data_IF_283895719972
#
_entry.id   IF_283895719972
#
_cell.length_a   1.000
_cell.length_b   1.000
_cell.length_c   1.000
_cell.angle_alpha   90.00
_cell.angle_beta   90.00
_cell.angle_gamma   90.00
#
_symmetry.space_group_name_H-M   'P 1'
#
loop_
_entity.id
_entity.type
_entity.pdbx_description
1 polymer ?
#
# COMPACT_ATOMS: atom_id res chain seq x y z
N UNK A 1 40.93 24.80 3.59
CA UNK A 1 41.53 23.68 3.18
C UNK A 1 41.86 23.39 4.81
N UNK A 2 41.85 23.59 5.82
CA UNK A 2 42.15 23.14 7.31
C UNK A 2 40.88 22.65 8.31
N UNK A 3 39.60 23.87 7.50
CA UNK A 3 38.53 23.51 8.40
C UNK A 3 38.08 22.48 8.01
N UNK A 4 37.83 22.28 6.40
CA UNK A 4 37.14 21.52 5.77
C UNK A 4 37.13 19.63 6.18
N UNK A 5 38.78 19.77 7.03
CA UNK A 5 38.92 18.25 7.15
C UNK A 5 38.85 17.85 8.43
N UNK A 6 38.52 18.80 9.41
CA UNK A 6 38.08 18.36 10.65
C UNK A 6 36.65 18.28 10.90
N UNK A 7 35.63 18.37 10.21
CA UNK A 7 34.56 17.79 9.73
C UNK A 7 33.75 16.64 9.72
N UNK A 8 34.86 15.90 8.49
CA UNK A 8 34.71 14.45 8.12
C UNK A 8 35.36 13.52 9.57
N UNK A 9 35.71 14.11 10.77
CA UNK A 9 36.47 13.20 11.83
C UNK A 9 35.16 12.85 12.48
N UNK A 10 34.00 13.44 12.73
CA UNK A 10 33.37 13.36 13.76
C UNK A 10 31.38 12.77 13.01
N UNK A 11 31.52 12.83 11.82
CA UNK A 11 30.15 11.82 11.35
C UNK A 11 30.23 10.67 11.86
N UNK A 12 29.37 10.35 12.89
CA UNK A 12 28.90 9.13 13.25
C UNK A 12 27.81 8.68 12.04
N UNK A 13 28.63 7.45 11.29
CA UNK A 13 27.70 6.61 10.83
C UNK A 13 27.32 5.82 11.27
N UNK A 14 25.37 6.17 11.50
CA UNK A 14 24.30 4.80 11.71
C UNK A 14 24.42 4.11 10.88
N UNK A 15 24.71 2.85 10.99
CA UNK A 15 24.63 1.34 10.53
C UNK A 15 23.65 0.98 10.66
N UNK A 16 22.45 0.42 9.99
CA UNK A 16 21.00 -0.62 10.07
C UNK A 16 21.44 -1.75 8.95
N UNK A 17 21.53 -3.13 9.06
CA UNK A 17 21.98 -4.08 8.75
C UNK A 17 20.89 -5.22 9.29
N UNK A 18 20.05 -6.19 8.02
CA UNK A 18 19.50 -6.49 8.74
C UNK A 18 18.27 -6.89 7.27
N UNK A 19 17.30 -8.01 7.22
CA UNK A 19 16.15 -8.21 6.65
C UNK A 19 15.28 -6.99 6.63
N UNK A 20 15.04 -6.54 5.31
CA UNK A 20 14.27 -5.28 5.49
C UNK A 20 12.79 -5.99 5.03
N UNK A 21 11.48 -5.44 5.76
CA UNK A 21 10.93 -5.61 5.85
C UNK A 21 9.53 -4.34 5.11
N UNK A 22 8.50 -4.72 4.88
CA UNK A 22 7.34 -4.07 4.64
C UNK A 22 7.51 -2.63 5.41
N UNK A 23 7.48 -1.05 4.95
CA UNK A 23 7.71 0.13 5.41
C UNK A 23 6.24 0.21 6.37
N UNK A 24 6.74 0.25 7.49
CA UNK A 24 5.32 0.69 8.59
C UNK A 24 4.83 2.10 8.09
N UNK A 25 3.90 2.93 8.74
CA UNK A 25 3.64 4.04 8.25
C UNK A 25 2.45 4.31 9.44
N UNK A 26 2.86 5.49 10.29
CA UNK A 26 1.43 5.82 11.25
C UNK A 26 1.13 7.41 10.46
N UNK A 27 -0.24 7.53 10.31
CA UNK A 27 -0.99 8.35 10.20
C UNK A 27 -1.03 9.82 11.08
N UNK A 28 -0.36 10.92 10.78
CA UNK A 28 0.31 12.05 11.35
C UNK A 28 0.40 13.08 10.46
N UNK A 29 0.35 14.76 10.41
CA UNK A 29 0.69 15.63 9.93
C UNK A 29 2.21 16.25 10.27
N UNK A 30 3.23 15.84 9.47
CA UNK A 30 2.86 14.81 8.34
C UNK A 30 2.71 13.60 8.79
N UNK A 31 2.55 12.56 8.09
CA UNK A 31 2.81 10.98 8.13
C UNK A 31 3.69 10.32 8.67
N UNK A 32 3.90 9.37 9.13
CA UNK A 32 5.58 9.17 9.85
C UNK A 32 5.75 7.62 9.05
N UNK A 33 6.78 7.63 8.98
CA UNK A 33 7.33 6.39 7.47
C UNK A 33 8.80 5.42 8.81
N UNK A 34 8.50 4.61 8.94
CA UNK A 34 9.39 3.41 9.52
C UNK A 34 9.81 2.24 8.51
N UNK A 35 11.54 2.97 8.10
CA UNK A 35 12.22 1.18 7.86
C UNK A 35 12.22 -0.12 8.86
N UNK A 36 11.29 -1.10 8.28
CA UNK A 36 11.67 -2.08 9.66
C UNK A 36 12.72 -3.37 9.16
N UNK A 37 13.79 -3.57 10.08
CA UNK A 37 14.27 -4.98 9.84
C UNK A 37 13.90 -5.84 11.37
N UNK A 38 14.41 -6.83 11.50
CA UNK A 38 14.19 -7.71 11.68
C UNK A 38 13.97 -7.12 13.34
N UNK A 39 14.75 -6.74 13.78
CA UNK A 39 15.30 -6.40 15.84
C UNK A 39 15.39 -4.85 16.00
N UNK A 40 15.24 -4.01 15.02
CA UNK A 40 15.20 -2.11 14.58
C UNK A 40 14.38 -1.74 13.63
N UNK A 41 14.44 -1.07 13.94
CA UNK A 41 13.71 0.29 12.79
C UNK A 41 14.25 1.66 12.84
N UNK A 42 13.91 2.01 11.50
CA UNK A 42 14.35 3.54 11.31
C UNK A 42 13.57 4.26 10.82
N UNK A 43 13.49 5.62 11.93
CA UNK A 43 12.45 6.75 11.34
C UNK A 43 12.69 7.50 10.52
N UNK A 44 12.15 7.32 8.98
CA UNK A 44 12.62 7.78 7.67
C UNK A 44 12.41 9.01 7.64
N UNK A 45 11.34 9.58 8.29
CA UNK A 45 11.51 11.21 8.80
C UNK A 45 12.13 12.25 8.92
N UNK A 46 12.98 11.00 10.29
CA UNK A 46 14.57 12.16 10.49
C UNK A 46 15.83 11.86 9.31
N UNK A 47 15.26 11.19 8.25
CA UNK A 47 16.47 11.28 6.90
C UNK A 47 15.89 12.30 6.05
N UNK A 48 15.10 13.05 6.39
CA UNK A 48 14.45 14.05 5.39
C UNK A 48 16.00 15.07 5.25
N UNK A 49 16.19 15.58 4.09
CA UNK A 49 17.29 16.30 3.75
C UNK A 49 18.37 15.45 4.12
N UNK A 50 19.04 14.33 4.69
CA UNK A 50 19.87 13.79 4.68
C UNK A 50 20.40 12.95 3.72
N UNK A 51 22.30 12.45 3.53
CA UNK A 51 22.10 11.58 2.62
C UNK A 51 22.29 10.48 3.39
N UNK A 52 21.89 9.46 3.04
CA UNK A 52 21.87 7.61 2.70
C UNK A 52 22.60 6.85 1.99
N UNK A 53 23.18 5.66 2.20
CA UNK A 53 23.98 4.80 1.72
C UNK A 53 23.30 3.78 1.59
N UNK A 54 22.70 2.77 0.70
CA UNK A 54 22.12 1.56 0.45
C UNK A 54 22.84 0.77 -0.39
N UNK A 55 23.24 -0.31 0.93
CA UNK A 55 23.09 -1.45 0.13
C UNK A 55 23.03 -3.17 -0.03
N UNK A 56 22.97 -3.85 -1.04
CA UNK A 56 22.21 -4.88 -1.18
C UNK A 56 23.14 -5.69 -0.89
N UNK A 57 22.69 -6.96 0.51
CA UNK A 57 23.78 -7.94 0.59
C UNK A 57 23.12 -9.19 0.26
N UNK A 58 21.80 -9.36 -0.16
CA UNK A 58 20.98 -10.62 -0.67
C UNK A 58 19.90 -10.86 -0.20
N UNK A 59 19.25 -12.14 -0.66
CA UNK A 59 17.63 -12.60 -0.26
C UNK A 59 18.02 -13.00 0.79
N UNK A 60 16.47 -12.58 1.81
CA UNK A 60 15.85 -13.86 2.16
C UNK A 60 14.09 -14.09 2.38
N UNK A 61 13.56 -15.01 2.27
CA UNK A 61 12.43 -15.30 2.14
C UNK A 61 11.61 -14.91 3.45
N UNK A 62 10.84 -14.39 3.29
CA UNK A 62 9.83 -13.73 4.68
C UNK A 62 9.22 -14.84 5.54
N UNK A 63 9.10 -15.75 4.57
CA UNK A 63 8.05 -17.05 5.53
C UNK A 63 8.93 -18.51 5.61
N UNK A 64 10.14 -19.17 4.89
CA UNK A 64 10.99 -19.81 5.13
C UNK A 64 12.06 -19.70 6.08
N UNK A 65 12.30 -18.17 5.96
CA UNK A 65 13.54 -17.33 6.23
C UNK A 65 14.64 -18.21 5.98
N UNK A 66 14.89 -18.95 4.75
CA UNK A 66 16.15 -19.49 3.81
C UNK A 66 16.44 -17.94 2.74
N UNK A 67 18.01 -18.39 2.72
CA UNK A 67 18.62 -17.25 2.09
C UNK A 67 18.14 -17.89 0.19
N UNK A 68 17.22 -17.19 0.01
CA UNK A 68 16.19 -17.92 -1.74
C UNK A 68 16.15 -16.54 -2.48
N UNK A 69 16.33 -17.17 -3.65
CA UNK A 69 15.99 -15.67 -4.35
C UNK A 69 14.36 -15.42 -4.30
N UNK A 70 13.90 -13.72 -4.04
CA UNK A 70 12.55 -13.97 -3.96
C UNK A 70 11.84 -14.14 -5.30
N UNK A 71 10.91 -14.57 -5.53
CA UNK A 71 10.04 -15.04 -6.87
C UNK A 71 8.50 -13.68 -6.64
N UNK A 72 7.96 -13.62 -5.36
CA UNK A 72 6.71 -12.38 -5.77
C UNK A 72 6.69 -12.05 -4.27
N UNK A 73 6.06 -11.26 -3.34
CA UNK A 73 5.83 -10.57 -2.54
C UNK A 73 6.45 -11.30 -1.33
N UNK A 74 8.24 -11.09 -1.69
CA UNK A 74 8.72 -10.97 -0.13
C UNK A 74 8.93 -12.84 0.06
N UNK A 75 8.06 -13.86 -0.65
CA UNK A 75 8.59 -15.32 -0.77
C UNK A 75 9.32 -16.07 -2.00
N UNK A 76 10.34 -16.44 -1.69
CA UNK A 76 10.91 -17.45 -2.61
C UNK A 76 9.70 -18.17 -3.31
N UNK A 77 10.19 -19.18 -4.70
CA UNK A 77 8.96 -19.84 -5.82
C UNK A 77 8.74 -20.63 -4.35
N UNK A 78 9.15 -21.60 -3.69
CA UNK A 78 8.43 -22.70 -3.02
C UNK A 78 7.28 -22.60 -2.07
N UNK A 79 7.66 -21.02 -1.50
CA UNK A 79 6.50 -20.33 -0.53
C UNK A 79 5.67 -19.42 -1.01
N UNK A 80 5.98 -19.41 -2.28
CA UNK A 80 5.01 -18.65 -2.85
C UNK A 80 3.68 -20.03 -3.24
N UNK A 81 4.30 -20.52 -4.16
CA UNK A 81 3.30 -21.68 -4.85
C UNK A 81 2.71 -22.03 -3.61
N UNK A 82 3.45 -22.47 -2.55
CA UNK A 82 2.36 -23.59 -1.46
C UNK A 82 1.56 -22.41 0.04
N UNK A 83 1.85 -21.34 -0.47
CA UNK A 83 0.93 -19.96 1.06
C UNK A 83 -0.47 -19.67 0.66
N UNK A 84 -1.28 -20.14 1.31
CA UNK A 84 -2.67 -19.65 1.38
C UNK A 84 -2.65 -18.05 1.04
N UNK A 85 -1.53 -17.26 1.63
CA UNK A 85 -1.61 -16.09 1.34
C UNK A 85 -1.57 -15.27 -0.30
N UNK A 86 -1.40 -16.06 -1.21
CA UNK A 86 -1.06 -15.92 -2.55
C UNK A 86 -2.09 -16.50 -3.32
N UNK A 87 -3.36 -16.82 -2.57
CA UNK A 87 -4.77 -17.01 -3.86
C UNK A 87 -4.95 -16.06 -4.53
N UNK A 88 -6.10 -16.34 -5.71
CA UNK A 88 -6.54 -15.45 -6.85
C UNK A 88 -7.11 -14.65 -6.15
N UNK A 89 -8.11 -14.55 -5.49
CA UNK A 89 -8.95 -14.08 -4.62
C UNK A 89 -8.32 -12.80 -3.92
N UNK A 90 -6.68 -12.29 -3.82
CA UNK A 90 -6.23 -11.80 -3.61
C UNK A 90 -5.66 -10.65 -4.25
N UNK A 91 -5.43 -11.08 -5.19
CA UNK A 91 -5.49 -9.45 -6.77
C UNK A 91 -7.06 -9.50 -6.94
N UNK A 92 -7.90 -10.37 -7.23
CA UNK A 92 -9.22 -10.48 -7.94
C UNK A 92 -10.40 -10.82 -6.64
N UNK A 93 -10.59 -9.88 -5.57
CA UNK A 93 -11.82 -9.91 -4.67
C UNK A 93 -13.06 -10.45 -5.02
N UNK A 94 -13.30 -10.59 -5.83
CA UNK A 94 -14.48 -11.17 -6.69
C UNK A 94 -14.86 -12.47 -7.13
N UNK A 95 -13.28 -12.83 -6.57
CA UNK A 95 -13.17 -14.75 -6.77
C UNK A 95 -13.12 -15.00 -5.12
N UNK A 96 -13.46 -14.36 -3.98
CA UNK A 96 -13.48 -14.35 -3.07
C UNK A 96 -14.61 -15.62 -2.56
N UNK A 97 -14.73 -16.80 -2.17
CA UNK A 97 -15.57 -18.17 -1.78
C UNK A 97 -15.46 -18.38 -0.27
N UNK A 98 -14.73 -17.94 0.15
CA UNK A 98 -15.28 -18.66 1.56
C UNK A 98 -16.17 -17.87 2.03
N UNK A 99 -16.87 -17.13 2.00
CA UNK A 99 -18.90 -16.91 2.71
C UNK A 99 -19.38 -18.29 1.58
N UNK A 100 -19.27 -18.79 0.94
CA UNK A 100 -19.63 -20.22 0.40
C UNK A 100 -19.33 -20.93 1.22
N UNK A 101 -18.28 -21.23 2.12
CA UNK A 101 -17.94 -22.16 2.89
C UNK A 101 -17.20 -22.89 1.53
N UNK A 102 -16.12 -22.53 0.24
CA UNK A 102 -15.09 -23.04 -0.42
C UNK A 102 -14.36 -22.96 -0.41
N UNK A 103 -13.19 -23.58 -0.33
CA UNK A 103 -12.04 -23.71 -0.21
C UNK A 103 -10.92 -23.15 -1.40
N UNK A 104 -10.13 -22.10 -1.39
CA UNK A 104 -9.28 -22.49 -2.64
C UNK A 104 -7.89 -22.99 -1.97
N UNK A 105 -7.48 -22.72 -0.94
CA UNK A 105 -6.04 -23.37 -0.72
C UNK A 105 -5.97 -23.78 0.92
N UNK A 106 -7.05 -22.68 1.77
CA UNK A 106 -6.87 -23.43 3.17
C UNK A 106 -8.00 -21.91 3.66
N UNK A 107 -9.28 -23.11 3.76
CA UNK A 107 -10.62 -22.42 4.01
C UNK A 107 -10.22 -21.67 5.67
N UNK A 108 -9.72 -21.98 6.95
CA UNK A 108 -9.61 -21.33 7.64
C UNK A 108 -9.11 -20.23 7.88
N UNK A 109 -8.05 -20.28 6.87
CA UNK A 109 -6.81 -18.54 6.63
C UNK A 109 -7.76 -17.93 5.74
N UNK A 110 -8.72 -18.11 4.69
CA UNK A 110 -9.35 -17.32 4.00
C UNK A 110 -10.82 -17.38 5.11
N UNK A 111 -11.09 -17.21 5.15
CA UNK A 111 -12.21 -17.34 6.22
C UNK A 111 -12.27 -16.12 6.99
N UNK A 112 -10.76 -16.23 7.85
CA UNK A 112 -10.41 -15.40 8.62
C UNK A 112 -9.76 -13.60 7.59
N UNK A 113 -9.56 -13.97 6.98
CA UNK A 113 -9.08 -12.67 6.01
C UNK A 113 -10.45 -12.34 5.10
N UNK A 114 -11.06 -12.97 4.72
CA UNK A 114 -11.96 -12.36 3.91
C UNK A 114 -13.81 -12.29 4.33
N UNK A 115 -13.95 -12.74 5.31
CA UNK A 115 -15.07 -12.37 6.09
C UNK A 115 -14.93 -11.92 7.07
N UNK A 116 -14.23 -10.53 7.07
CA UNK A 116 -14.31 -9.57 7.76
C UNK A 116 -14.53 -8.32 7.01
N UNK A 117 -14.91 -6.96 7.87
CA UNK A 117 -15.01 -6.20 7.37
C UNK A 117 -14.28 -5.61 6.35
N UNK A 118 -14.67 -4.88 4.72
CA UNK A 118 -13.77 -4.87 3.72
C UNK A 118 -14.34 -3.01 3.19
N UNK A 119 -13.49 -2.20 3.03
CA UNK A 119 -13.78 -0.94 2.52
C UNK A 119 -13.39 -0.89 0.87
N UNK A 120 -14.76 -0.14 0.25
CA UNK A 120 -14.17 0.07 -1.20
C UNK A 120 -14.22 1.71 -0.75
N UNK A 121 -13.07 1.90 -1.48
CA UNK A 121 -12.54 3.64 -1.29
C UNK A 121 -12.30 4.11 -2.75
N UNK A 122 -12.23 5.37 -2.98
CA UNK A 122 -11.85 6.38 -3.73
C UNK A 122 -10.62 7.30 -3.32
N UNK A 123 -9.68 7.17 -3.90
CA UNK A 123 -8.18 7.40 -3.52
C UNK A 123 -8.04 8.57 -5.00
N UNK A 124 -7.47 9.79 -4.49
CA UNK A 124 -6.67 10.65 -5.78
C UNK A 124 -5.53 10.59 -5.08
N UNK A 125 -5.11 10.48 -6.28
CA UNK A 125 -3.02 10.37 -6.72
C UNK A 125 -3.06 11.26 -7.97
N UNK A 126 -2.34 10.97 -9.20
CA UNK A 126 -1.99 11.25 -9.98
C UNK A 126 -3.65 11.52 -10.64
N UNK A 127 -4.50 10.17 -10.85
CA UNK A 127 -5.76 10.06 -10.64
C UNK A 127 -6.70 9.61 -10.12
N UNK A 128 -8.00 9.80 -9.96
CA UNK A 128 -8.74 8.84 -9.24
C UNK A 128 -8.81 7.69 -9.34
N UNK A 129 -8.98 6.44 -8.48
CA UNK A 129 -9.16 5.33 -8.00
C UNK A 129 -10.29 4.45 -6.96
N UNK A 130 -10.61 3.77 -7.68
CA UNK A 130 -11.14 2.90 -6.70
C UNK A 130 -10.66 1.37 -6.19
N UNK A 131 -10.30 1.24 -4.87
CA UNK A 131 -9.96 0.10 -4.46
C UNK A 131 -10.49 -0.82 -3.40
N UNK A 132 -10.06 -1.57 -2.96
CA UNK A 132 -10.96 -2.64 -2.03
C UNK A 132 -9.14 -2.43 -0.52
N UNK A 133 -9.99 -2.25 0.46
CA UNK A 133 -8.47 -3.10 1.77
C UNK A 133 -9.74 -3.46 2.74
N UNK A 134 -9.12 -4.10 3.41
CA UNK A 134 -9.57 -4.33 4.77
C UNK A 134 -10.09 -3.56 5.81
N UNK A 135 -10.82 -3.34 6.84
CA UNK A 135 -11.06 -2.35 7.25
C UNK A 135 -9.65 -1.60 8.48
N UNK A 136 -9.28 -2.60 8.64
CA UNK A 136 -8.03 -2.85 9.61
C UNK A 136 -6.90 -2.06 9.22
N UNK A 137 -6.91 -2.03 7.75
CA UNK A 137 -5.75 -1.48 7.34
C UNK A 137 -6.25 0.32 6.74
N UNK A 138 -6.91 0.42 7.25
CA UNK A 138 -7.39 1.91 6.76
C UNK A 138 -6.57 2.95 8.26
N UNK A 139 -6.03 3.93 7.89
CA UNK A 139 -5.82 4.52 6.46
C UNK A 139 -4.39 3.74 5.91
N UNK A 140 -3.62 3.06 6.51
CA UNK A 140 -2.17 2.70 5.98
C UNK A 140 -2.60 2.08 4.71
N UNK A 141 -3.40 1.75 3.92
CA UNK A 141 -3.29 1.55 2.65
C UNK A 141 -4.16 2.39 1.32
N UNK A 142 -4.27 3.64 2.22
CA UNK A 142 -4.27 5.06 1.60
C UNK A 142 -2.49 5.35 1.12
N UNK A 143 -2.26 5.29 2.54
CA UNK A 143 -0.80 5.91 2.44
C UNK A 143 0.50 5.30 1.13
N UNK A 144 0.11 3.83 1.42
CA UNK A 144 0.96 2.71 0.51
C UNK A 144 0.39 3.17 -1.35
N UNK A 145 -1.03 3.84 -1.49
CA UNK A 145 -0.95 3.81 -2.44
C UNK A 145 -0.81 5.24 -2.69
N UNK A 146 0.35 6.43 -2.06
CA UNK A 146 0.42 7.57 -2.29
C UNK A 146 -0.92 8.41 -2.50
N UNK A 147 -1.91 8.10 -1.84
CA UNK A 147 -3.37 9.01 -2.29
C UNK A 147 -3.12 10.21 -1.46
N UNK A 148 -2.94 11.30 -2.11
CA UNK A 148 -3.36 12.82 -1.30
C UNK A 148 -4.93 12.67 -0.46
N UNK A 149 -5.87 12.18 -1.43
CA UNK A 149 -6.85 12.24 -0.63
C UNK A 149 -8.02 10.65 -0.50
N UNK A 150 -8.07 10.42 0.34
CA UNK A 150 -9.13 9.01 0.16
C UNK A 150 -10.73 9.24 0.77
N UNK A 151 -11.16 8.57 0.21
CA UNK A 151 -13.10 8.60 0.94
C UNK A 151 -13.44 7.16 0.33
N UNK A 152 -14.17 6.93 1.62
CA UNK A 152 -15.01 5.29 1.98
C UNK A 152 -16.55 5.42 0.47
N UNK A 153 -16.31 4.53 0.10
CA UNK A 153 -17.75 4.55 -0.88
C UNK A 153 -18.65 3.54 0.10
N UNK A 154 -18.03 2.83 0.24
CA UNK A 154 -18.78 1.66 1.29
C UNK A 154 -17.72 0.79 1.99
N UNK A 155 -18.64 0.20 3.46
CA UNK A 155 -18.29 -0.90 4.31
C UNK A 155 -18.91 -2.28 4.06
N UNK A 156 -18.37 -3.01 3.83
CA UNK A 156 -18.60 -4.51 3.31
C UNK A 156 -18.53 -5.34 4.71
N UNK A 157 -19.54 -6.28 4.23
CA UNK A 157 -19.39 -7.48 5.34
C UNK A 157 -18.37 -8.12 4.96
N UNK A 158 -17.87 -8.28 3.87
CA UNK A 158 -16.91 -9.40 3.42
C UNK A 158 -16.27 -9.16 2.04
N UNK A 159 -15.00 -9.71 1.77
CA UNK A 159 -14.39 -9.19 0.62
C UNK A 159 -14.77 -9.47 -0.46
N UNK A 160 -16.00 -10.99 -0.94
CA UNK A 160 -17.04 -10.68 -2.25
C UNK A 160 -17.59 -9.81 -2.55
N UNK A 161 -18.10 -8.82 -1.60
CA UNK A 161 -18.71 -8.01 -1.44
C UNK A 161 -18.57 -6.65 -2.10
N UNK A 162 -17.24 -6.50 -1.69
CA UNK A 162 -16.35 -5.80 -1.60
C UNK A 162 -15.98 -5.64 -3.34
N UNK A 163 -15.24 -7.24 -3.85
CA UNK A 163 -15.19 -6.95 -4.86
C UNK A 163 -15.81 -6.90 -6.17
N UNK A 164 -17.44 -7.56 -6.47
CA UNK A 164 -18.04 -7.01 -7.07
C UNK A 164 -18.46 -5.94 -7.09
N UNK A 165 -18.58 -5.11 -6.08
CA UNK A 165 -18.34 -3.74 -6.23
C UNK A 165 -17.32 -3.17 -6.77
N UNK A 166 -16.03 -3.06 -7.07
CA UNK A 166 -14.81 -2.80 -7.42
C UNK A 166 -15.17 -3.11 -8.88
N UNK A 167 -15.08 -4.33 -8.83
CA UNK A 167 -15.49 -4.62 -10.79
C UNK A 167 -16.65 -4.10 -11.21
N UNK A 168 -17.80 -4.09 -10.40
CA UNK A 168 -18.66 -2.44 -10.92
C UNK A 168 -18.31 -1.32 -10.95
N UNK A 169 -17.60 -0.79 -10.42
CA UNK A 169 -16.94 0.29 -10.31
C UNK A 169 -15.65 0.93 -11.34
N UNK A 170 -15.14 0.08 -12.00
CA UNK A 170 -13.55 0.18 -12.97
C UNK A 170 -13.60 0.51 -14.30
N UNK A 171 -15.12 0.41 -14.39
CA UNK A 171 -15.51 0.91 -15.61
C UNK A 171 -15.55 2.08 -15.68
N UNK A 172 -15.65 2.90 -14.79
CA UNK A 172 -15.42 4.59 -14.66
C UNK A 172 -14.39 5.21 -13.97
N UNK A 173 -13.31 4.33 -14.14
CA UNK A 173 -12.09 5.54 -13.74
C UNK A 173 -11.16 4.49 -14.06
N UNK A 174 -9.98 5.23 -13.87
CA UNK A 174 -8.96 4.64 -14.55
C UNK A 174 -8.21 3.14 -13.83
N UNK A 175 -7.54 2.94 -14.04
CA UNK A 175 -7.31 1.07 -13.49
C UNK A 175 -5.26 1.12 -13.52
N UNK A 176 -5.41 2.34 -14.18
CA UNK A 176 -3.59 2.61 -13.83
C UNK A 176 -2.96 3.94 -12.97
N UNK A 177 -2.25 4.11 -12.20
CA UNK A 177 -1.90 4.77 -11.50
C UNK A 177 -0.33 5.31 -12.30
N UNK A 178 0.12 6.12 -12.70
CA UNK A 178 1.48 6.25 -12.97
C UNK A 178 2.56 6.95 -11.91
N UNK A 179 2.95 5.63 -11.04
CA UNK A 179 3.83 6.11 -9.72
C UNK A 179 4.87 7.00 -10.15
N UNK A 180 5.35 7.58 -11.47
CA UNK A 180 6.47 8.02 -12.14
C UNK A 180 5.48 9.54 -11.54
N UNK A 181 4.22 9.76 -11.65
CA UNK A 181 3.67 10.91 -11.67
C UNK A 181 3.75 11.20 -10.14
N UNK A 182 2.76 10.60 -9.40
CA UNK A 182 2.73 10.57 -8.15
C UNK A 182 3.98 11.06 -7.43
N UNK A 183 5.18 9.92 -7.69
CA UNK A 183 6.84 10.61 -6.95
C UNK A 183 6.98 12.17 -7.60
N UNK A 184 6.46 12.81 -8.50
CA UNK A 184 6.37 14.28 -9.24
C UNK A 184 5.79 15.11 -8.27
N UNK A 185 4.58 14.65 -7.99
CA UNK A 185 3.34 15.59 -7.42
C UNK A 185 2.42 15.67 -7.98
N UNK A 186 2.22 15.10 -9.91
CA UNK A 186 1.42 15.50 -10.45
C UNK A 186 0.09 14.90 -9.92
N UNK A 187 -0.65 15.78 -9.35
CA UNK A 187 -1.85 15.50 -8.62
C UNK A 187 -2.78 15.68 -9.09
N UNK A 188 -4.18 14.79 -9.50
CA UNK A 188 -5.40 15.00 -10.09
C UNK A 188 -6.08 16.08 -9.11
N UNK A 189 -7.21 16.76 -10.17
CA UNK A 189 -8.04 17.94 -9.62
C UNK A 189 -9.49 17.83 -9.21
N UNK A 190 -9.62 16.22 -9.17
CA UNK A 190 -10.64 15.76 -9.21
C UNK A 190 -12.01 15.63 -7.68
N UNK A 191 -12.82 16.60 -7.60
CA UNK A 191 -13.48 16.44 -5.82
C UNK A 191 -13.59 14.89 -5.88
N UNK A 192 -13.19 14.14 -5.42
CA UNK A 192 -13.54 12.76 -4.65
C UNK A 192 -14.50 12.65 -3.65
N UNK A 193 -15.37 13.60 -3.30
CA UNK A 193 -16.47 13.87 -2.83
C UNK A 193 -17.34 13.58 -3.19
N UNK A 194 -17.72 14.42 -4.32
CA UNK A 194 -18.56 15.22 -5.51
C UNK A 194 -18.85 13.55 -6.24
N UNK A 195 -17.50 12.95 -6.93
CA UNK A 195 -17.56 11.95 -7.57
C UNK A 195 -17.83 10.47 -6.59
N UNK A 196 -17.52 10.40 -5.53
CA UNK A 196 -18.26 8.95 -4.87
C UNK A 196 -20.19 9.41 -4.76
N UNK A 197 -20.75 10.60 -4.88
CA UNK A 197 -22.00 10.40 -4.59
C UNK A 197 -22.37 9.82 -6.23
N UNK A 198 -21.78 10.95 -7.01
CA UNK A 198 -22.44 10.02 -8.41
C UNK A 198 -22.05 8.39 -8.79
N UNK A 199 -21.46 7.74 -8.28
CA UNK A 199 -20.87 6.02 -7.71
C UNK A 199 -22.10 5.47 -7.38
N UNK A 200 -22.89 6.02 -5.97
CA UNK A 200 -24.26 5.57 -5.91
C UNK A 200 -24.64 4.46 -6.90
N UNK A 201 -25.09 5.21 -7.98
CA UNK A 201 -25.89 4.90 -8.73
C UNK A 201 -25.42 3.70 -10.14
N UNK A 202 -24.09 3.09 -9.76
CA UNK A 202 -22.99 2.02 -10.24
C UNK A 202 -23.18 0.98 -9.41
N UNK A 203 -23.60 0.98 -7.99
CA UNK A 203 -23.41 0.05 -6.81
C UNK A 203 -23.72 -1.31 -7.09
N UNK A 204 -23.69 -2.28 -6.81
CA UNK A 204 -24.84 -3.88 -6.99
C UNK A 204 -25.54 -3.12 -5.67
N UNK A 205 -26.99 -3.87 -6.40
CA UNK A 205 -28.19 -3.82 -5.41
C UNK A 205 -27.85 -4.36 -4.14
N UNK A 206 -26.90 -5.28 -3.95
CA UNK A 206 -26.61 -6.11 -2.53
C UNK A 206 -25.82 -5.24 -1.83
N UNK A 207 -25.19 -4.17 -2.39
CA UNK A 207 -24.14 -3.19 -1.69
C UNK A 207 -24.98 -1.69 -1.29
N UNK A 208 -25.52 -1.85 -2.21
CA UNK A 208 -26.42 -0.35 -1.84
C UNK A 208 -26.65 -0.30 -0.13
N UNK A 209 -27.03 -0.92 0.23
CA UNK A 209 -27.52 -0.47 2.14
C UNK A 209 -26.22 -0.52 2.65
N UNK A 210 -25.09 -0.36 2.52
CA UNK A 210 -23.41 -0.57 2.95
C UNK A 210 -23.36 1.38 2.52
N UNK A 211 -23.69 1.63 1.71
CA UNK A 211 -23.55 3.57 1.37
C UNK A 211 -24.11 4.14 2.43
N UNK A 212 -22.89 4.76 3.13
CA UNK A 212 -23.25 5.68 3.88
C UNK A 212 -22.89 7.26 3.55
N UNK A 213 -24.46 8.01 3.36
CA UNK A 213 -24.77 9.17 2.63
C UNK A 213 -23.80 9.98 3.30
N UNK A 214 -23.17 10.32 4.58
CA UNK A 214 -21.85 11.11 4.97
C UNK A 214 -20.81 10.48 4.53
N UNK A 215 -19.76 11.17 4.55
CA UNK A 215 -18.42 10.65 4.45
C UNK A 215 -17.49 11.88 4.59
N UNK A 216 -16.46 12.15 4.97
CA UNK A 216 -15.58 12.66 4.73
C UNK A 216 -14.10 11.89 4.20
N UNK A 217 -13.67 12.67 3.42
CA UNK A 217 -12.85 12.42 2.89
C UNK A 217 -11.34 12.81 4.19
N UNK A 218 -10.06 11.34 3.84
CA UNK A 218 -9.32 12.19 4.64
C UNK A 218 -8.01 12.43 3.38
N UNK A 219 -7.64 13.67 4.33
CA UNK A 219 -6.43 14.39 3.30
C UNK A 219 -5.17 13.70 3.65
N UNK A 220 -4.12 13.24 3.24
CA UNK A 220 -2.60 12.45 3.50
C UNK A 220 -1.71 13.58 3.54
N UNK A 221 -0.90 13.89 4.32
CA UNK A 221 0.03 14.83 4.39
C UNK A 221 1.49 14.39 4.53
N UNK A 222 2.13 14.32 3.10
CA UNK A 222 3.32 13.19 3.15
C UNK A 222 4.70 14.10 3.62
N UNK A 223 5.75 13.86 4.47
CA UNK A 223 7.02 14.24 4.75
C UNK A 223 8.38 14.66 3.41
N UNK A 224 7.34 15.39 2.88
CA UNK A 224 8.46 15.53 1.10
C UNK A 224 8.76 17.26 1.39
N UNK A 225 10.27 17.44 1.22
CA UNK A 225 10.92 18.71 1.12
C UNK A 225 10.37 19.15 -0.51
N UNK A 226 11.26 18.25 -1.12
CA UNK A 226 10.81 18.47 -3.13
C UNK A 226 11.02 17.44 -3.22
N UNK A 227 10.38 17.81 -4.90
CA UNK A 227 9.04 17.40 -5.73
C UNK A 227 10.63 16.95 -6.80
N UNK A 228 11.11 15.53 -6.91
CA UNK A 228 11.86 14.93 -8.34
C UNK A 228 11.31 15.91 -9.53
N UNK A 229 11.82 15.78 -10.94
CA UNK A 229 11.80 16.82 -12.08
C UNK A 229 11.51 15.26 -12.58
N UNK A 230 12.62 14.40 -12.18
CA UNK A 230 12.67 13.09 -13.02
C UNK A 230 12.30 12.15 -12.16
N UNK A 231 12.09 10.95 -12.11
CA UNK A 231 12.12 9.65 -11.50
C UNK A 231 12.46 8.64 -12.15
N UNK A 232 14.00 7.81 -11.73
CA UNK A 232 14.33 6.77 -12.02
C UNK A 232 13.76 5.61 -11.29
N UNK A 233 13.71 3.94 -11.53
CA UNK A 233 13.67 3.24 -10.77
C UNK A 233 14.87 2.62 -9.93
N UNK A 234 15.16 2.59 -9.00
CA UNK A 234 16.69 1.56 -8.37
C UNK A 234 16.53 0.45 -8.71
N UNK A 235 17.62 -0.09 -8.87
CA UNK A 235 17.85 -1.83 -8.97
C UNK A 235 19.23 -1.40 -8.13
N UNK A 236 19.30 -1.99 -6.69
CA UNK A 236 20.29 -2.37 -5.63
C UNK A 236 21.11 -3.48 -5.92
N UNK A 237 20.39 -4.27 -6.94
CA UNK A 237 21.21 -5.30 -7.30
C UNK A 237 22.59 -5.38 -8.76
N UNK A 238 22.33 -4.44 -8.97
CA UNK A 238 23.00 -3.63 -10.42
C UNK A 238 24.04 -2.66 -10.26
N UNK A 239 23.75 -2.18 -8.77
CA UNK A 239 24.62 -0.60 -8.56
C UNK A 239 25.80 -1.21 -7.51
#
# INVERSE_FOLDING_TARGET
EQYEKEDDKYRQHMIYEGVLKKMQTELGTPIQYYLVFNDSFLHVNQLVGKEIELSFEGYQCLNCNLKKKIFRQGFCYDCFMSSAAVGDWIMRPELSTAHLDIEDRDLDYEKKVQLQPHIVYLALSSEVKVGVTRKTQVPTRWIDKGATEAVTIVEVPNRYLAGITEVALKNHYADKTSWQKMLKNEIGTADIEHERHKLKQWLPSEVLPYFAEEQKKLVLDFPVLDYPKKVKSLNLEKT
#
